data_IF_206168369611
#
_entry.id   IF_206168369611
#
_cell.length_a   1.000
_cell.length_b   1.000
_cell.length_c   1.000
_cell.angle_alpha   90.00
_cell.angle_beta   90.00
_cell.angle_gamma   90.00
#
_symmetry.space_group_name_H-M   'P 1'
#
loop_
_entity.id
_entity.type
_entity.pdbx_description
1 polymer ?
#
# COMPACT_ATOMS: atom_id res chain seq x y z
N UNK A 1 -21.63 -2.67 6.87
CA UNK A 1 -21.68 -2.92 8.22
C UNK A 1 -21.68 -4.42 7.56
N UNK A 2 -21.08 -5.01 8.70
CA UNK A 2 -20.52 -6.59 8.66
C UNK A 2 -20.42 -7.31 10.05
N UNK A 3 -20.49 -8.94 9.75
CA UNK A 3 -20.14 -9.41 10.88
C UNK A 3 -18.63 -9.84 11.40
N UNK A 4 -18.25 -9.87 12.25
CA UNK A 4 -16.80 -9.31 12.89
C UNK A 4 -16.85 -11.01 13.83
N UNK A 5 -16.02 -11.62 13.36
CA UNK A 5 -15.28 -12.91 14.58
C UNK A 5 -14.39 -12.48 15.75
N UNK A 6 -15.31 -13.23 16.49
CA UNK A 6 -15.08 -13.00 18.23
C UNK A 6 -15.08 -14.08 18.77
N UNK A 7 -13.82 -13.93 20.20
CA UNK A 7 -13.62 -14.80 21.00
C UNK A 7 -14.52 -14.59 22.07
N UNK A 8 -15.02 -15.77 23.01
CA UNK A 8 -16.00 -15.47 23.37
C UNK A 8 -15.47 -15.89 25.22
N UNK A 9 -14.01 -16.11 24.96
CA UNK A 9 -13.55 -15.96 26.49
C UNK A 9 -12.77 -14.81 26.72
N UNK A 10 -12.20 -13.76 25.70
CA UNK A 10 -11.58 -12.35 25.49
C UNK A 10 -12.12 -11.44 25.10
N UNK A 11 -12.12 -10.27 26.22
CA UNK A 11 -13.57 -9.29 26.37
C UNK A 11 -12.88 -8.42 24.65
N UNK A 12 -11.95 -8.25 24.77
CA UNK A 12 -11.17 -7.50 23.41
C UNK A 12 -10.40 -8.01 22.23
N UNK A 13 -10.79 -9.61 22.14
CA UNK A 13 -10.30 -10.58 21.37
C UNK A 13 -10.90 -10.72 20.02
N UNK A 14 -10.93 -10.31 18.40
CA UNK A 14 -11.54 -10.32 17.30
C UNK A 14 -10.06 -11.02 16.58
N UNK A 15 -10.73 -11.69 15.82
CA UNK A 15 -9.74 -12.10 14.30
C UNK A 15 -9.13 -10.84 13.82
N UNK A 16 -9.92 -9.96 13.83
CA UNK A 16 -9.04 -8.71 13.10
C UNK A 16 -8.13 -7.63 14.01
N UNK A 17 -7.96 -8.07 15.24
CA UNK A 17 -6.61 -8.05 15.93
C UNK A 17 -5.39 -8.91 15.43
N UNK A 18 -5.22 -9.61 15.22
CA UNK A 18 -4.81 -10.44 14.28
C UNK A 18 -3.80 -9.78 13.42
N UNK A 19 -4.48 -8.42 12.50
CA UNK A 19 -3.85 -7.94 11.66
C UNK A 19 -3.94 -8.36 10.23
N UNK A 20 -2.83 -7.53 9.19
CA UNK A 20 -2.39 -8.47 8.31
C UNK A 20 -1.21 -9.15 8.15
N UNK A 21 -0.86 -9.98 9.69
CA UNK A 21 0.08 -10.84 9.71
C UNK A 21 0.31 -11.81 8.57
N UNK A 22 1.48 -12.71 8.25
CA UNK A 22 1.18 -14.05 7.74
C UNK A 22 1.09 -14.98 8.84
N UNK A 23 1.00 -14.71 9.74
CA UNK A 23 0.44 -15.26 10.84
C UNK A 23 -0.78 -16.29 11.18
N UNK A 24 -1.33 -16.77 10.64
CA UNK A 24 -2.72 -17.16 11.35
C UNK A 24 -2.71 -17.64 12.52
N UNK A 25 -3.20 -16.97 13.57
CA UNK A 25 -3.07 -17.76 15.16
C UNK A 25 -4.22 -18.52 15.04
N UNK A 26 -4.36 -19.62 15.31
CA UNK A 26 -5.70 -20.64 15.55
C UNK A 26 -6.03 -20.43 16.40
N UNK A 27 -7.30 -19.64 16.20
CA UNK A 27 -7.99 -19.04 17.33
C UNK A 27 -9.46 -19.88 17.85
N UNK A 28 -9.80 -20.53 18.75
CA UNK A 28 -10.88 -21.06 19.38
C UNK A 28 -11.90 -20.92 19.87
N UNK A 29 -13.11 -21.25 19.88
CA UNK A 29 -14.59 -20.49 20.66
C UNK A 29 -14.64 -19.06 20.13
N UNK A 30 -14.91 -18.84 18.86
CA UNK A 30 -15.32 -18.03 17.97
C UNK A 30 -16.50 -17.65 17.86
N UNK A 31 -17.66 -16.36 17.44
CA UNK A 31 -18.46 -15.97 17.52
C UNK A 31 -19.14 -15.70 16.80
N UNK A 32 -19.96 -14.88 16.22
CA UNK A 32 -20.17 -13.48 14.96
C UNK A 32 -20.73 -12.52 15.62
N UNK A 33 -20.37 -12.16 16.77
CA UNK A 33 -21.19 -11.39 17.53
C UNK A 33 -20.54 -9.87 17.29
N UNK A 34 -19.48 -9.29 16.92
CA UNK A 34 -18.90 -8.73 16.68
C UNK A 34 -19.44 -7.82 15.36
N UNK A 35 -19.43 -6.74 15.23
CA UNK A 35 -19.95 -5.58 13.85
C UNK A 35 -18.34 -4.80 13.29
N UNK A 36 -18.58 -4.83 11.82
CA UNK A 36 -17.64 -3.85 11.42
C UNK A 36 -18.24 -2.50 10.16
N UNK A 37 -17.62 -1.90 10.49
CA UNK A 37 -18.03 -0.53 9.22
C UNK A 37 -17.34 0.10 8.44
N UNK A 38 -17.27 -0.16 6.93
CA UNK A 38 -16.85 0.42 6.15
C UNK A 38 -17.58 1.43 5.26
N UNK A 39 -17.21 2.56 4.98
CA UNK A 39 -17.66 4.06 4.69
C UNK A 39 -16.43 5.08 4.26
N UNK A 40 -16.99 5.34 3.18
CA UNK A 40 -16.18 6.53 2.35
C UNK A 40 -17.20 7.04 1.16
N UNK A 41 -15.68 7.89 0.72
CA UNK A 41 -16.02 8.59 -0.43
C UNK A 41 -15.02 8.53 -1.75
N UNK A 42 -15.31 8.16 -2.58
CA UNK A 42 -14.50 7.89 -3.65
C UNK A 42 -14.76 9.33 -4.96
N UNK A 43 -13.53 9.46 -5.44
CA UNK A 43 -13.95 10.60 -6.59
C UNK A 43 -12.51 9.86 -7.75
N UNK A 44 -12.62 9.42 -8.98
CA UNK A 44 -11.91 9.27 -9.88
C UNK A 44 -12.29 9.90 -11.03
N UNK A 45 -11.34 10.96 -11.34
CA UNK A 45 -11.34 11.85 -12.83
C UNK A 45 -10.80 11.13 -14.00
N UNK A 46 -10.39 10.81 -15.03
CA UNK A 46 -9.86 9.99 -16.21
C UNK A 46 -10.01 11.02 -17.10
N UNK A 47 -8.68 11.11 -17.96
CA UNK A 47 -8.63 11.73 -19.11
C UNK A 47 -8.12 10.62 -20.34
N UNK A 48 -9.51 9.74 -20.70
CA UNK A 48 -8.24 8.61 -22.08
C UNK A 48 -7.58 9.33 -22.34
N UNK A 49 -6.85 8.54 -23.18
CA UNK A 49 -5.78 8.88 -24.32
C UNK A 49 -6.24 9.16 -25.17
N UNK A 50 -5.58 10.39 -26.12
CA UNK A 50 -5.98 11.47 -26.58
C UNK A 50 -4.83 12.34 -26.95
N UNK A 51 -4.74 12.37 -28.44
CA UNK A 51 -3.51 13.70 -29.09
C UNK A 51 -1.97 13.25 -28.07
N UNK A 52 -1.74 11.75 -28.02
CA UNK A 52 -0.83 11.41 -27.18
C UNK A 52 -0.65 11.75 -25.85
N UNK A 53 -1.68 12.33 -24.95
CA UNK A 53 -1.85 12.35 -23.28
C UNK A 53 -2.83 11.61 -22.65
N UNK A 54 -2.74 11.07 -21.59
CA UNK A 54 -3.54 10.24 -20.52
C UNK A 54 -3.25 10.63 -19.24
N UNK A 55 -4.52 10.97 -18.37
CA UNK A 55 -4.19 11.16 -16.66
C UNK A 55 -5.66 10.77 -16.09
N UNK A 56 -4.91 10.00 -15.02
CA UNK A 56 -5.47 9.58 -14.19
C UNK A 56 -5.43 10.24 -12.63
N UNK A 57 -6.71 10.93 -11.98
CA UNK A 57 -6.72 11.21 -10.57
C UNK A 57 -8.13 9.81 -9.73
N UNK A 58 -7.34 9.40 -8.76
CA UNK A 58 -8.03 8.78 -7.81
C UNK A 58 -8.03 9.55 -6.59
N UNK A 59 -8.95 9.89 -5.80
CA UNK A 59 -8.95 10.15 -4.89
C UNK A 59 -9.86 9.58 -3.65
N UNK A 60 -9.72 8.62 -2.57
CA UNK A 60 -10.38 8.12 -1.53
C UNK A 60 -10.08 8.50 -0.07
N UNK A 61 -11.55 9.12 0.76
CA UNK A 61 -11.74 9.07 1.69
C UNK A 61 -12.49 8.39 2.40
N UNK A 62 -11.73 7.25 3.97
CA UNK A 62 -12.31 6.91 4.20
C UNK A 62 -12.24 6.18 5.74
N UNK A 63 -12.75 5.43 6.29
CA UNK A 63 -13.26 4.64 7.52
C UNK A 63 -13.17 3.84 7.88
N UNK A 64 -12.40 2.81 8.32
CA UNK A 64 -12.79 1.33 8.51
C UNK A 64 -13.01 0.60 9.86
N UNK A 65 -13.71 0.49 10.27
CA UNK A 65 -13.54 0.48 12.37
C UNK A 65 -14.31 -1.04 13.12
N UNK A 66 -14.41 -1.27 13.27
CA UNK A 66 -15.16 -2.98 14.06
C UNK A 66 -14.99 -2.58 15.38
N UNK A 67 -16.33 -3.81 16.14
CA UNK A 67 -16.17 -3.54 17.57
C UNK A 67 -15.87 -5.12 17.67
N UNK A 68 -15.07 -5.36 18.39
CA UNK A 68 -14.74 -6.77 19.27
C UNK A 68 -16.01 -7.24 20.37
N UNK A 69 -15.72 -8.14 21.12
CA UNK A 69 -16.42 -8.59 22.27
C UNK A 69 -16.61 -7.84 23.52
N UNK A 70 -15.79 -6.69 23.77
CA UNK A 70 -15.63 -5.84 24.76
C UNK A 70 -16.60 -4.70 24.38
N UNK A 71 -17.35 -4.78 23.35
CA UNK A 71 -17.81 -3.60 22.85
C UNK A 71 -17.64 -1.87 22.59
N UNK A 72 -15.97 -2.26 22.61
CA UNK A 72 -15.30 -1.29 22.42
C UNK A 72 -14.47 -1.01 20.90
N UNK A 73 -15.00 0.26 20.00
CA UNK A 73 -14.97 0.34 18.59
C UNK A 73 -13.36 0.87 18.49
N UNK A 74 -12.89 0.12 17.46
CA UNK A 74 -11.45 0.33 17.27
C UNK A 74 -11.13 -0.24 15.60
N UNK A 75 -9.97 0.87 15.22
CA UNK A 75 -9.48 0.91 13.71
C UNK A 75 -8.97 -0.46 13.48
N UNK A 76 -9.79 -0.99 11.83
CA UNK A 76 -9.38 -1.64 11.45
C UNK A 76 -7.27 -1.58 10.98
N UNK A 77 -6.72 -2.98 10.85
CA UNK A 77 -5.13 -2.57 9.87
C UNK A 77 -5.10 -1.61 8.97
N UNK A 78 -6.30 -1.62 8.33
CA UNK A 78 -6.80 -1.31 6.86
C UNK A 78 -7.17 0.21 7.08
N UNK A 79 -7.49 0.77 8.15
CA UNK A 79 -8.03 2.34 8.53
C UNK A 79 -7.10 3.52 7.91
N UNK A 80 -6.11 3.45 6.72
CA UNK A 80 -5.74 4.42 6.35
C UNK A 80 -6.43 6.07 6.43
N UNK A 81 -7.46 5.90 6.03
CA UNK A 81 -8.30 7.22 6.27
C UNK A 81 -8.20 7.97 4.70
N UNK A 82 -7.61 8.04 4.22
CA UNK A 82 -6.97 8.32 2.62
C UNK A 82 -6.65 7.45 1.76
N UNK A 83 -6.73 7.70 0.54
CA UNK A 83 -5.51 7.44 -0.56
C UNK A 83 -6.08 8.50 -1.87
N UNK A 84 -5.06 9.08 -2.31
CA UNK A 84 -4.56 9.70 -3.49
C UNK A 84 -3.60 9.17 -4.51
N UNK A 85 -3.58 9.25 -5.50
CA UNK A 85 -3.12 8.62 -7.04
C UNK A 85 -3.21 9.68 -8.01
N UNK A 86 -2.37 9.86 -8.77
CA UNK A 86 -2.63 10.69 -9.89
C UNK A 86 -1.09 9.82 -10.52
N UNK A 87 -1.88 9.53 -12.05
CA UNK A 87 -1.10 8.95 -13.28
C UNK A 87 -1.32 9.72 -14.70
N UNK A 88 -0.48 10.25 -14.74
CA UNK A 88 -0.27 10.96 -16.17
C UNK A 88 0.88 10.45 -17.04
N UNK A 89 0.84 10.27 -18.37
CA UNK A 89 1.31 10.20 -19.55
C UNK A 89 1.83 10.40 -20.63
N UNK A 90 2.21 10.46 -21.47
CA UNK A 90 2.69 11.74 -22.98
C UNK A 90 3.67 10.42 -23.62
N UNK A 91 2.93 10.43 -24.85
CA UNK A 91 3.40 9.75 -25.96
C UNK A 91 3.72 10.32 -27.12
N UNK A 92 5.33 10.57 -27.84
CA UNK A 92 5.35 11.58 -28.88
C UNK A 92 5.13 10.33 -29.96
N UNK A 93 5.12 10.37 -31.32
CA UNK A 93 5.20 9.60 -32.63
C UNK A 93 6.79 10.62 -32.75
N UNK A 94 7.72 9.58 -33.18
CA UNK A 94 9.32 9.91 -33.37
C UNK A 94 9.48 9.26 -34.60
N UNK A 95 10.60 9.65 -35.27
CA UNK A 95 11.20 9.37 -36.49
C UNK A 95 10.73 9.83 -37.73
N UNK A 96 11.85 9.22 -38.80
CA UNK A 96 11.46 9.85 -40.00
C UNK A 96 10.17 9.52 -40.56
N UNK A 97 9.71 8.55 -39.85
CA UNK A 97 8.79 7.51 -40.68
C UNK A 97 7.31 8.01 -39.85
N UNK A 98 7.47 8.45 -38.47
CA UNK A 98 6.77 8.30 -37.64
C UNK A 98 6.05 6.93 -36.94
N UNK A 99 7.13 6.06 -37.06
CA UNK A 99 6.55 4.56 -36.54
C UNK A 99 7.37 4.44 -35.14
N UNK A 100 8.11 5.37 -34.98
CA UNK A 100 8.65 5.27 -33.74
C UNK A 100 7.98 6.07 -32.58
N UNK A 101 7.80 5.66 -31.05
CA UNK A 101 7.20 5.88 -29.70
C UNK A 101 8.37 6.31 -28.89
N UNK A 102 8.04 7.48 -28.11
CA UNK A 102 8.70 7.77 -27.03
C UNK A 102 7.66 7.92 -26.19
N UNK A 103 7.69 8.03 -25.12
CA UNK A 103 6.78 7.61 -23.61
C UNK A 103 7.49 8.10 -22.78
N UNK A 104 6.67 8.90 -21.91
CA UNK A 104 7.30 9.76 -20.52
C UNK A 104 6.13 9.30 -19.85
N UNK A 105 5.91 8.73 -18.04
CA UNK A 105 4.95 8.26 -17.53
C UNK A 105 5.36 9.15 -16.20
N UNK A 106 4.22 9.44 -15.24
CA UNK A 106 4.67 9.60 -13.75
C UNK A 106 3.45 9.08 -13.07
N UNK A 107 3.54 8.90 -12.07
CA UNK A 107 2.83 8.28 -11.04
C UNK A 107 2.84 8.92 -9.71
N UNK A 108 1.87 9.36 -9.04
CA UNK A 108 2.24 9.55 -7.88
C UNK A 108 1.07 9.22 -6.75
N UNK A 109 1.43 8.91 -5.43
CA UNK A 109 0.78 8.26 -5.32
C UNK A 109 1.12 8.48 -3.51
N UNK A 110 0.04 9.19 -2.70
CA UNK A 110 -0.02 9.33 -1.12
C UNK A 110 -1.16 9.03 -0.21
N UNK A 111 -1.05 8.09 0.48
CA UNK A 111 -1.85 7.40 1.67
C UNK A 111 -1.67 7.88 2.85
N UNK A 112 -3.23 7.76 3.43
CA UNK A 112 -2.33 7.92 5.26
C UNK A 112 -1.89 6.36 5.54
N UNK A 113 -1.34 6.58 6.72
CA UNK A 113 -0.21 5.25 7.37
C UNK A 113 -1.33 4.59 7.57
N UNK A 114 -0.91 3.11 7.95
CA UNK A 114 -1.74 2.25 7.94
C UNK A 114 -1.78 2.16 9.61
N UNK A 115 -3.01 1.39 10.07
CA UNK A 115 -3.40 1.60 11.74
C UNK A 115 -2.27 0.13 11.90
N UNK A 116 -2.08 0.39 13.12
CA UNK A 116 -1.12 -0.52 14.05
C UNK A 116 -1.24 -0.49 15.30
N UNK A 117 -1.25 -1.64 15.86
CA UNK A 117 -1.14 -1.94 18.07
C UNK A 117 0.58 -1.72 17.84
N UNK A 118 0.49 -0.26 18.99
CA UNK A 118 2.17 -0.06 19.35
C UNK A 118 2.40 -1.08 20.35
N UNK A 119 3.43 -1.11 20.12
CA UNK A 119 4.78 -2.09 21.06
C UNK A 119 4.92 -1.72 22.02
N UNK A 120 4.33 -2.17 23.50
CA UNK A 120 4.77 -1.77 24.77
C UNK A 120 6.38 -2.03 25.37
N UNK A 121 7.26 -1.21 24.83
CA UNK A 121 8.55 -1.03 25.14
C UNK A 121 9.03 -1.44 26.31
N UNK A 122 8.55 -0.90 27.96
CA UNK A 122 8.71 -1.53 28.91
C UNK A 122 8.04 -3.31 29.14
N UNK A 123 6.95 -3.54 28.69
CA UNK A 123 7.13 -4.66 29.36
C UNK A 123 7.67 -5.53 27.70
N UNK A 124 8.16 -5.16 27.20
CA UNK A 124 8.69 -5.69 26.18
C UNK A 124 10.21 -6.01 26.68
N UNK A 125 10.96 -5.25 26.98
CA UNK A 125 11.84 -5.07 27.87
C UNK A 125 12.03 -5.91 29.26
N UNK A 126 11.33 -5.76 30.31
CA UNK A 126 11.09 -6.71 30.88
C UNK A 126 10.33 -8.10 30.88
N UNK A 127 10.26 -8.64 29.73
CA UNK A 127 9.99 -10.15 28.68
C UNK A 127 10.85 -10.66 28.48
N UNK A 128 11.98 -9.42 27.74
CA UNK A 128 12.76 -9.85 26.80
C UNK A 128 12.27 -10.77 25.40
N UNK A 129 10.30 -9.84 24.91
CA UNK A 129 9.98 -10.45 23.67
C UNK A 129 9.23 -9.08 23.65
N UNK A 130 8.61 -9.34 22.05
CA UNK A 130 7.57 -8.71 21.55
C UNK A 130 6.31 -8.33 22.21
N UNK A 131 5.81 -7.20 23.31
CA UNK A 131 4.82 -6.99 23.30
C UNK A 131 3.54 -5.86 23.20
N UNK A 132 2.71 -6.45 22.80
CA UNK A 132 1.77 -5.02 22.28
C UNK A 132 1.00 -4.37 22.99
N UNK A 133 0.91 -3.22 22.79
CA UNK A 133 -0.24 -2.45 23.77
C UNK A 133 -1.72 -3.69 23.97
N UNK A 134 -2.49 -3.36 25.11
CA UNK A 134 -3.70 -3.87 25.38
C UNK A 134 -4.80 -3.20 24.17
N UNK A 135 -4.46 -1.63 23.88
CA UNK A 135 -5.57 -1.22 22.52
C UNK A 135 -4.81 -1.77 21.46
N UNK A 136 -5.58 -2.28 20.55
CA UNK A 136 -5.49 -2.93 18.82
C UNK A 136 -5.87 -1.70 17.93
N UNK A 137 -4.85 -2.00 16.89
CA UNK A 137 -4.81 -0.31 16.31
C UNK A 137 -5.12 1.07 16.57
N UNK A 138 -4.28 1.35 17.80
CA UNK A 138 -4.22 2.79 18.29
C UNK A 138 -3.35 3.68 17.92
N UNK A 139 -2.68 2.97 17.05
CA UNK A 139 -1.46 3.93 16.38
C UNK A 139 -1.29 4.21 14.86
N UNK A 140 -0.83 5.04 14.63
CA UNK A 140 -0.60 5.11 12.81
C UNK A 140 0.37 5.50 12.41
N UNK A 141 1.36 4.42 11.44
CA UNK A 141 2.39 4.56 10.53
C UNK A 141 2.31 6.26 10.11
N UNK A 142 3.70 6.30 9.63
CA UNK A 142 3.76 7.77 8.69
C UNK A 142 3.13 7.53 7.66
N UNK A 143 1.96 8.48 6.99
CA UNK A 143 1.96 8.50 5.32
C UNK A 143 2.92 8.36 4.59
N UNK A 144 1.96 7.35 3.58
CA UNK A 144 2.76 6.44 2.54
C UNK A 144 3.19 7.32 1.55
N UNK A 145 4.06 7.71 0.96
CA UNK A 145 4.80 8.89 -0.27
C UNK A 145 5.58 7.87 -1.20
N UNK A 146 5.41 8.00 -2.83
CA UNK A 146 6.07 7.42 -3.29
C UNK A 146 5.43 7.84 -4.90
N UNK A 147 7.22 8.35 -5.60
CA UNK A 147 7.13 8.99 -6.65
C UNK A 147 7.25 8.23 -7.94
N UNK A 148 6.98 7.82 -8.89
CA UNK A 148 7.55 6.69 -10.10
C UNK A 148 7.73 7.58 -11.36
N UNK A 149 8.97 7.36 -11.90
CA UNK A 149 8.58 7.63 -14.02
C UNK A 149 9.23 6.86 -14.32
N UNK A 150 8.50 6.77 -15.48
CA UNK A 150 8.96 5.45 -16.20
C UNK A 150 9.06 6.72 -18.04
N UNK A 151 10.19 5.83 -18.54
CA UNK A 151 10.57 6.40 -20.29
C UNK A 151 10.72 5.19 -20.49
N UNK A 152 10.06 5.10 -22.22
CA UNK A 152 10.21 4.07 -22.75
C UNK A 152 10.81 4.38 -24.46
N UNK A 153 11.10 3.91 -25.13
CA UNK A 153 11.01 3.42 -26.64
C UNK A 153 10.73 2.39 -26.99
N UNK A 154 10.09 2.36 -28.04
CA UNK A 154 9.34 1.38 -29.27
C UNK A 154 9.70 1.55 -30.37
N UNK A 155 10.21 1.00 -31.11
CA UNK A 155 11.07 0.92 -32.55
C UNK A 155 10.32 0.02 -33.24
N UNK A 156 9.28 0.20 -33.70
CA UNK A 156 8.58 -0.42 -35.11
C UNK A 156 9.36 -0.63 -36.39
N UNK A 157 9.19 -1.73 -37.13
CA UNK A 157 9.62 -2.31 -38.25
C UNK A 157 8.53 -2.09 -39.06
N UNK A 158 8.79 -1.21 -40.18
CA UNK A 158 7.90 -1.68 -41.49
C UNK A 158 7.79 -2.66 -42.64
N UNK A 159 9.21 -3.37 -42.59
CA UNK A 159 9.12 -4.48 -43.10
C UNK A 159 8.86 -5.87 -42.96
N UNK A 160 9.35 -5.71 -41.48
CA UNK A 160 9.17 -7.02 -40.65
C UNK A 160 8.15 -7.03 -39.26
N UNK A 161 7.30 -7.73 -39.09
CA UNK A 161 6.11 -7.44 -38.47
C UNK A 161 7.25 -7.73 -36.82
N UNK A 162 7.81 -6.83 -36.96
CA UNK A 162 9.35 -6.88 -35.34
C UNK A 162 8.63 -4.99 -34.59
N UNK A 163 8.43 -5.86 -33.67
CA UNK A 163 8.30 -4.36 -32.71
C UNK A 163 9.12 -4.70 -31.29
N UNK A 164 10.35 -3.77 -31.29
CA UNK A 164 11.24 -3.61 -30.24
C UNK A 164 10.64 -2.92 -28.94
N UNK A 165 10.96 -2.43 -28.14
CA UNK A 165 10.83 -1.61 -27.01
C UNK A 165 12.00 -1.69 -25.60
N UNK A 166 12.15 -0.66 -25.30
CA UNK A 166 13.24 -0.43 -24.17
C UNK A 166 12.33 0.51 -23.04
N UNK A 167 12.41 0.09 -22.04
CA UNK A 167 11.66 0.73 -21.41
C UNK A 167 12.87 0.95 -19.72
N UNK A 168 12.65 2.41 -19.15
CA UNK A 168 13.20 2.23 -17.78
C UNK A 168 12.27 3.22 -16.84
N UNK A 169 12.24 1.98 -15.79
CA UNK A 169 11.39 2.31 -14.47
C UNK A 169 11.78 2.23 -13.53
N UNK A 170 11.60 3.87 -13.17
CA UNK A 170 12.24 4.89 -11.87
C UNK A 170 11.38 4.81 -10.69
N UNK A 171 11.07 3.89 -9.84
CA UNK A 171 10.17 3.87 -8.87
C UNK A 171 11.03 4.54 -7.54
N UNK A 172 10.26 5.03 -6.47
CA UNK A 172 10.31 5.63 -5.54
C UNK A 172 11.24 6.41 -5.86
N UNK A 173 11.36 7.58 -6.78
CA UNK A 173 12.72 8.51 -7.38
C UNK A 173 13.28 9.29 -6.28
N UNK A 174 11.90 9.95 -5.10
CA UNK A 174 12.53 10.54 -3.97
C UNK A 174 13.04 9.30 -2.95
N UNK A 175 13.42 8.34 -3.22
CA UNK A 175 13.93 7.26 -2.28
C UNK A 175 13.20 7.85 -0.75
N UNK A 176 12.09 7.62 -0.79
CA UNK A 176 11.15 8.39 0.98
C UNK A 176 11.05 6.86 1.32
N UNK A 177 11.37 6.70 2.39
CA UNK A 177 11.55 5.70 3.52
C UNK A 177 9.68 5.43 3.90
N UNK A 178 9.06 4.63 3.62
CA UNK A 178 7.75 4.16 3.60
C UNK A 178 7.82 2.98 4.66
N UNK A 179 7.31 2.75 5.68
CA UNK A 179 7.15 2.29 6.97
C UNK A 179 6.36 0.72 6.24
N UNK A 180 7.25 -0.18 6.14
CA UNK A 180 6.34 -1.71 6.05
C UNK A 180 5.78 -2.62 7.66
N UNK A 181 6.62 -2.53 8.22
CA UNK A 181 6.72 -3.01 9.74
C UNK A 181 7.19 -1.97 10.95
N UNK A 182 7.40 -2.03 11.87
CA UNK A 182 8.07 -2.39 12.93
C UNK A 182 8.06 -3.62 14.20
N UNK A 183 8.99 -3.31 14.73
CA UNK A 183 9.20 -5.02 15.46
C UNK A 183 9.93 -4.95 16.91
N UNK A 184 10.17 -5.87 18.10
CA UNK A 184 10.70 -5.12 18.92
C UNK A 184 12.40 -6.43 18.75
N UNK A 185 13.17 -5.48 18.92
CA UNK A 185 14.90 -6.01 18.79
C UNK A 185 15.28 -6.18 20.62
N UNK A 186 15.18 -7.66 20.69
CA UNK A 186 15.58 -8.01 21.76
C UNK A 186 17.04 -7.69 22.27
N UNK A 187 17.66 -7.66 21.56
CA UNK A 187 19.14 -7.47 21.29
C UNK A 187 19.44 -6.16 21.74
N UNK A 188 18.72 -5.14 21.35
CA UNK A 188 19.27 -3.66 21.01
C UNK A 188 17.76 -3.04 22.39
N UNK A 189 17.22 -3.65 22.77
CA UNK A 189 16.14 -3.17 23.66
C UNK A 189 15.24 -2.37 22.71
N UNK A 190 14.67 -2.04 21.44
CA UNK A 190 14.33 -0.83 21.05
C UNK A 190 13.76 -1.32 19.95
N UNK A 191 12.84 -0.30 19.65
CA UNK A 191 12.12 -0.97 18.15
C UNK A 191 12.61 -0.34 16.71
N UNK A 192 12.47 -2.24 16.07
CA UNK A 192 13.25 -1.77 14.90
C UNK A 192 12.23 -1.46 13.80
N UNK A 193 12.36 -0.66 12.59
CA UNK A 193 11.70 -0.11 11.95
C UNK A 193 11.82 -0.66 10.36
N UNK A 194 11.14 -1.33 9.95
CA UNK A 194 11.52 -2.06 8.66
C UNK A 194 10.68 -1.06 7.72
N UNK A 195 11.99 -0.75 6.49
CA UNK A 195 11.03 -0.12 5.22
C UNK A 195 10.90 -0.74 4.35
N UNK A 196 10.03 -0.10 3.24
CA UNK A 196 9.50 -0.64 1.94
C UNK A 196 10.75 -0.13 1.05
N UNK A 197 10.87 -1.10 -0.22
CA UNK A 197 11.54 -0.66 -1.19
C UNK A 197 11.82 0.96 -1.36
N UNK A 198 13.21 1.37 -1.03
CA UNK A 198 13.53 3.03 -1.56
C UNK A 198 13.25 3.28 -3.13
N UNK A 199 14.91 3.75 -3.62
CA UNK A 199 14.77 4.14 -4.91
C UNK A 199 15.39 2.88 -5.52
N UNK A 200 14.12 2.51 -6.81
CA UNK A 200 14.57 1.14 -7.25
C UNK A 200 14.66 1.57 -9.27
N UNK A 201 15.57 1.38 -9.89
CA UNK A 201 15.24 1.50 -11.57
C UNK A 201 15.38 -0.04 -11.66
N UNK A 202 14.87 -0.05 -12.53
CA UNK A 202 14.25 -1.36 -13.44
C UNK A 202 14.23 -0.88 -15.00
N UNK A 203 14.81 -1.87 -15.26
CA UNK A 203 15.37 -1.52 -16.97
C UNK A 203 14.41 -3.14 -17.30
N UNK A 204 13.73 -2.97 -18.97
CA UNK A 204 12.77 -3.68 -19.41
C UNK A 204 12.96 -3.81 -21.15
N UNK A 205 13.57 -4.58 -21.36
CA UNK A 205 13.26 -4.71 -23.19
C UNK A 205 12.63 -6.01 -23.43
N UNK A 206 11.86 -5.34 -24.51
CA UNK A 206 10.65 -6.33 -25.19
C UNK A 206 10.79 -6.60 -26.74
N UNK A 207 10.62 -7.87 -27.10
CA UNK A 207 10.88 -8.12 -28.45
C UNK A 207 9.25 -8.43 -28.78
N UNK A 208 8.51 -8.15 -29.94
CA UNK A 208 7.11 -8.64 -30.29
C UNK A 208 7.01 -9.00 -31.85
N UNK A 209 6.62 -10.21 -32.22
CA UNK A 209 7.15 -10.93 -33.49
C UNK A 209 5.47 -10.60 -34.27
#
# INVERSE_FOLDING_TARGET
IFNVPVNTYSSSYSMLNTGSTFKADLQDSLVNEGTGENYGVELTVEKFFSKGFYALCTSSIYKSVYVGSDGVQRNTAFNGRYVFNFLAGKEWTVGRNRQNKFAVDCKFTNAGGRAFTSIDLDASNLLNREVLSSEAYDSYYSNYYRLDFKMGFTMNSNTRKLSQSISLDLQNVTNHNNVFSQSYDNRTQSISTTNQLGFFPNLVYKIQF
#
